data_IF_587154560292
#
_entry.id   IF_587154560292
#
_cell.length_a   1.000
_cell.length_b   1.000
_cell.length_c   1.000
_cell.angle_alpha   90.00
_cell.angle_beta   90.00
_cell.angle_gamma   90.00
#
_symmetry.space_group_name_H-M   'P 1'
#
loop_
_entity.id
_entity.type
_entity.pdbx_description
1 polymer ?
#
# COMPACT_ATOMS: atom_id res chain seq x y z
N UNK A 1 11.01 14.03 1.71
CA UNK A 1 10.64 12.94 1.15
C UNK A 1 9.02 12.89 1.69
N UNK A 2 8.42 12.88 0.25
CA UNK A 2 7.21 12.38 0.37
C UNK A 2 6.34 11.17 0.38
N UNK A 3 5.64 10.81 1.32
CA UNK A 3 5.24 9.00 2.09
C UNK A 3 4.85 9.06 0.28
N UNK A 4 5.40 7.75 0.53
CA UNK A 4 4.78 6.60 -0.91
C UNK A 4 3.27 6.82 -0.98
N UNK A 5 2.51 6.55 0.15
CA UNK A 5 1.18 6.83 0.26
C UNK A 5 0.60 7.86 -0.43
N UNK A 6 1.00 9.11 -0.06
CA UNK A 6 0.21 9.99 -0.72
C UNK A 6 0.90 10.43 -2.32
N UNK A 7 1.76 9.69 -2.70
CA UNK A 7 2.27 9.93 -4.22
C UNK A 7 0.90 9.00 -4.69
N UNK A 8 1.27 7.40 -4.45
CA UNK A 8 -0.03 6.54 -5.00
C UNK A 8 -1.20 7.26 -4.80
N UNK A 9 -2.01 7.63 -4.04
CA UNK A 9 -3.14 8.30 -3.83
C UNK A 9 -3.53 9.78 -4.62
N UNK A 10 -2.37 10.76 -4.98
CA UNK A 10 -2.42 11.70 -5.95
C UNK A 10 -2.30 10.94 -7.12
N UNK A 11 -1.32 10.05 -7.97
CA UNK A 11 -1.75 9.84 -8.89
C UNK A 11 -2.70 8.78 -9.13
N UNK A 12 -3.46 7.78 -8.48
CA UNK A 12 -4.40 7.34 -8.86
C UNK A 12 -5.84 8.51 -8.76
N UNK A 13 -6.16 9.57 -8.16
CA UNK A 13 -6.90 10.38 -8.40
C UNK A 13 -6.73 11.48 -9.95
N UNK A 14 -5.40 10.81 -10.34
CA UNK A 14 -5.15 11.90 -11.26
C UNK A 14 -5.80 10.62 -13.14
N UNK A 15 -6.01 8.86 -12.47
CA UNK A 15 -6.28 8.42 -13.47
C UNK A 15 -7.74 8.75 -14.36
N UNK A 16 -8.06 8.73 -15.25
CA UNK A 16 -9.11 8.41 -15.26
C UNK A 16 -10.63 7.48 -15.71
N UNK A 17 -9.74 6.12 -15.64
CA UNK A 17 -9.97 4.69 -15.14
C UNK A 17 -9.05 4.10 -14.81
N UNK A 18 -9.01 3.95 -12.98
CA UNK A 18 -7.84 3.63 -12.52
C UNK A 18 -8.29 1.89 -12.37
N UNK A 19 -7.63 0.72 -12.31
CA UNK A 19 -7.77 -0.43 -11.85
C UNK A 19 -8.34 -0.53 -10.32
N UNK A 20 -9.10 -2.02 -10.18
CA UNK A 20 -9.64 -1.59 -8.95
C UNK A 20 -8.65 -2.03 -8.03
N UNK A 21 -8.28 -1.46 -6.99
CA UNK A 21 -7.53 -1.88 -5.78
C UNK A 21 -8.12 -1.73 -4.78
N UNK A 22 -7.80 -3.08 -3.90
CA UNK A 22 -8.49 -3.42 -2.20
C UNK A 22 -7.16 -3.37 -1.76
N UNK A 23 -7.94 -2.43 -0.44
CA UNK A 23 -6.81 -2.62 1.00
C UNK A 23 -7.28 -3.18 1.88
N UNK A 24 -6.20 -4.40 2.24
CA UNK A 24 -6.82 -4.86 3.08
C UNK A 24 -5.89 -4.99 4.51
N UNK A 25 -6.38 -4.59 5.78
CA UNK A 25 -5.50 -4.11 7.18
C UNK A 25 -5.57 -5.28 8.39
N UNK A 26 -5.59 -5.92 8.96
CA UNK A 26 -5.52 -6.52 9.92
C UNK A 26 -3.89 -6.10 11.00
N UNK A 27 -4.51 -6.13 12.58
CA UNK A 27 -3.88 -6.32 13.40
C UNK A 27 -4.01 -7.38 13.97
N UNK A 28 -2.23 -7.92 14.51
CA UNK A 28 -2.25 -9.31 14.79
C UNK A 28 -0.92 -8.96 16.10
N UNK A 29 -1.26 -9.52 17.20
CA UNK A 29 -0.22 -9.78 18.41
C UNK A 29 0.81 -10.99 17.66
N UNK A 30 2.21 -10.13 17.93
CA UNK A 30 2.92 -10.90 17.54
C UNK A 30 4.32 -10.46 18.69
N UNK A 31 4.47 -12.22 19.11
CA UNK A 31 5.61 -12.41 20.05
C UNK A 31 5.09 -10.31 21.32
N UNK A 32 4.02 -10.92 21.50
CA UNK A 32 3.54 -9.69 23.08
C UNK A 32 4.07 -8.07 22.15
N UNK A 33 3.84 -7.79 20.89
CA UNK A 33 3.55 -5.90 20.34
C UNK A 33 2.46 -6.59 19.48
N UNK A 34 1.96 -5.23 19.69
CA UNK A 34 0.90 -5.39 18.01
C UNK A 34 1.15 -4.51 16.94
N UNK A 35 1.52 -5.93 15.99
CA UNK A 35 1.51 -5.45 14.51
C UNK A 35 0.64 -5.47 13.54
N UNK A 36 0.89 -4.62 12.71
CA UNK A 36 -0.45 -4.43 11.36
C UNK A 36 0.57 -5.42 10.20
N UNK A 37 -0.72 -5.84 9.49
CA UNK A 37 -0.13 -6.46 8.18
C UNK A 37 -1.30 -5.55 7.57
N UNK A 38 -1.04 -4.96 6.32
CA UNK A 38 -1.58 -4.56 5.08
C UNK A 38 -1.30 -5.52 4.04
N UNK A 39 -2.30 -6.13 3.44
CA UNK A 39 -2.39 -6.67 2.44
C UNK A 39 -2.83 -5.58 0.93
N UNK A 40 -2.50 -5.61 -0.25
CA UNK A 40 -2.76 -4.79 -1.40
C UNK A 40 -3.16 -5.88 -2.74
N UNK A 41 -4.35 -5.69 -3.29
CA UNK A 41 -4.92 -6.62 -4.70
C UNK A 41 -4.94 -5.52 -5.59
N UNK A 42 -4.60 -5.64 -6.70
CA UNK A 42 -4.64 -4.91 -7.97
C UNK A 42 -5.38 -6.26 -8.91
N UNK A 43 -6.82 -6.37 -8.91
CA UNK A 43 -7.73 -7.23 -10.07
C UNK A 43 -7.97 -8.22 -9.44
N UNK A 44 -8.00 -8.63 -7.87
CA UNK A 44 -8.49 -9.40 -7.35
C UNK A 44 -7.16 -10.06 -7.40
N UNK A 45 -5.19 -9.98 -7.79
CA UNK A 45 -4.00 -10.09 -6.84
C UNK A 45 -3.58 -9.68 -6.18
N UNK A 46 -3.43 -10.07 -5.60
CA UNK A 46 -2.09 -9.68 -4.29
C UNK A 46 -1.01 -9.54 -4.97
N UNK A 47 -0.65 -8.22 -4.73
CA UNK A 47 0.35 -7.37 -5.25
C UNK A 47 1.55 -6.62 -4.30
N UNK A 48 1.01 -6.57 -3.49
CA UNK A 48 1.93 -5.91 -2.18
C UNK A 48 1.44 -6.61 -0.80
N UNK A 49 2.27 -6.90 0.29
CA UNK A 49 1.98 -7.00 1.83
C UNK A 49 3.05 -6.57 2.57
N UNK A 50 2.73 -5.79 3.56
CA UNK A 50 3.83 -5.14 4.59
C UNK A 50 4.12 -5.32 6.32
N UNK A 51 4.12 -5.74 6.74
CA UNK A 51 4.00 -5.83 8.33
C UNK A 51 4.82 -4.85 8.54
N UNK A 52 4.08 -4.16 9.64
CA UNK A 52 4.66 -3.12 10.71
C UNK A 52 3.82 -2.50 12.11
N UNK A 53 4.99 -2.66 13.04
CA UNK A 53 4.37 -1.90 14.27
C UNK A 53 3.27 -0.80 14.55
N UNK A 54 3.49 0.59 13.15
CA UNK A 54 2.62 1.02 12.69
C UNK A 54 1.84 1.07 11.78
N UNK A 55 0.93 0.95 11.57
CA UNK A 55 -0.27 1.15 10.31
C UNK A 55 0.15 1.61 9.21
N UNK A 56 0.45 3.08 9.59
CA UNK A 56 0.73 3.87 8.25
C UNK A 56 2.31 3.28 7.82
N UNK A 57 3.01 3.08 8.70
CA UNK A 57 4.97 1.91 7.59
C UNK A 57 4.19 1.23 6.72
N UNK A 58 3.27 0.20 7.11
CA UNK A 58 2.84 -1.48 6.73
C UNK A 58 2.37 -0.08 4.93
N UNK A 59 1.23 0.97 5.34
CA UNK A 59 0.27 1.14 4.26
C UNK A 59 1.54 1.54 3.08
N UNK A 60 2.53 2.45 3.99
CA UNK A 60 3.16 3.26 2.91
C UNK A 60 4.41 2.19 2.46
N UNK A 61 4.79 0.98 2.93
CA UNK A 61 5.58 0.69 1.60
C UNK A 61 4.62 -0.44 0.79
N UNK A 62 3.53 -0.76 1.24
CA UNK A 62 2.31 -1.38 0.24
C UNK A 62 2.14 -0.40 -0.69
N UNK A 63 2.34 1.06 -0.63
CA UNK A 63 2.22 2.23 -1.30
C UNK A 63 3.24 2.38 -2.57
N UNK A 64 4.44 1.68 -1.76
CA UNK A 64 5.76 1.84 -2.39
C UNK A 64 5.80 0.43 -3.84
N UNK A 65 5.49 -0.48 -3.35
CA UNK A 65 4.94 -1.34 -4.10
C UNK A 65 4.22 -1.23 -5.24
N UNK A 66 2.82 -0.31 -5.25
CA UNK A 66 1.83 -0.32 -6.14
C UNK A 66 2.55 0.68 -7.46
N UNK A 67 3.16 2.02 -6.49
CA UNK A 67 3.73 2.73 -7.35
C UNK A 67 4.72 1.96 -8.83
N UNK A 68 5.76 0.79 -7.80
CA UNK A 68 6.37 0.20 -8.68
C UNK A 68 5.84 -0.59 -9.94
N UNK A 69 4.66 -1.30 -9.46
CA UNK A 69 3.41 -2.12 -9.87
C UNK A 69 2.86 -1.31 -11.22
N UNK A 70 2.30 -0.25 -10.74
CA UNK A 70 2.27 0.66 -12.11
C UNK A 70 2.90 1.61 -12.60
N UNK A 71 4.62 1.48 -12.25
CA UNK A 71 5.62 1.97 -13.11
C UNK A 71 4.98 3.57 -13.42
N UNK A 72 4.55 4.31 -12.09
CA UNK A 72 4.33 5.54 -11.97
C UNK A 72 5.64 6.18 -12.09
N UNK A 73 5.99 7.10 -13.05
CA UNK A 73 7.24 7.83 -12.98
C UNK A 73 7.38 8.64 -11.61
N UNK A 74 8.78 8.85 -10.89
CA UNK A 74 9.03 9.28 -10.03
C UNK A 74 10.26 10.82 -10.30
N UNK A 75 9.81 11.96 -10.55
CA UNK A 75 10.04 13.31 -10.73
C UNK A 75 10.88 13.60 -9.38
#
# INVERSE_FOLDING_TARGET
MTPHKMLYDRWLHQQSCPPPVHWSGKSIAQRGQNAWIIEVSVNGRTVAQSQHTQKEMAENDCAKQLLIYFRVPHD
#
